data_IF_903965970204
#
_entry.id   IF_903965970204
#
_cell.length_a   1.000
_cell.length_b   1.000
_cell.length_c   1.000
_cell.angle_alpha   90.00
_cell.angle_beta   90.00
_cell.angle_gamma   90.00
#
_symmetry.space_group_name_H-M   'P 1'
#
loop_
_entity.id
_entity.type
_entity.pdbx_description
1 polymer ?
#
# COMPACT_ATOMS: atom_id res chain seq x y z
N UNK A 1 52.48 18.74 -61.42
CA UNK A 1 52.31 19.79 -60.17
C UNK A 1 51.20 19.22 -59.59
N UNK A 2 51.35 18.85 -58.39
CA UNK A 2 50.07 17.75 -57.72
C UNK A 2 49.37 18.67 -56.76
N UNK A 3 48.24 19.61 -57.19
CA UNK A 3 47.25 20.18 -55.92
C UNK A 3 46.25 19.00 -54.91
N UNK A 4 46.94 19.17 -53.59
CA UNK A 4 45.98 18.85 -52.64
C UNK A 4 44.90 19.25 -52.39
N UNK A 5 43.60 18.43 -52.53
CA UNK A 5 42.40 18.88 -52.14
C UNK A 5 42.50 18.81 -50.22
N UNK A 6 42.63 19.85 -49.54
CA UNK A 6 42.15 19.92 -48.34
C UNK A 6 40.91 19.39 -48.13
N UNK A 7 40.22 18.27 -47.82
CA UNK A 7 38.74 18.02 -47.36
C UNK A 7 39.24 18.49 -45.60
N UNK A 8 38.38 19.63 -45.24
CA UNK A 8 37.77 20.20 -43.97
C UNK A 8 36.95 19.27 -43.36
N UNK A 9 37.32 17.94 -42.61
CA UNK A 9 36.21 17.27 -41.85
C UNK A 9 35.68 18.09 -40.89
N UNK A 10 34.47 19.04 -40.72
CA UNK A 10 34.20 19.81 -39.61
C UNK A 10 33.83 18.36 -38.77
N UNK A 11 34.28 18.75 -37.76
CA UNK A 11 34.33 17.64 -35.90
C UNK A 11 33.08 18.01 -35.94
N UNK A 12 31.98 17.41 -36.37
CA UNK A 12 30.68 17.72 -35.18
C UNK A 12 30.67 17.24 -34.13
N UNK A 13 30.76 17.93 -33.00
CA UNK A 13 30.92 17.62 -31.56
C UNK A 13 29.98 16.96 -31.34
N UNK A 14 29.58 15.54 -31.77
CA UNK A 14 29.10 14.57 -30.94
C UNK A 14 29.58 15.07 -29.27
N UNK A 15 28.34 15.56 -29.17
CA UNK A 15 27.54 15.52 -27.57
C UNK A 15 27.06 13.78 -27.14
N UNK A 16 28.00 13.48 -26.61
CA UNK A 16 28.23 12.36 -25.72
C UNK A 16 27.26 12.55 -24.72
N UNK A 17 25.92 12.31 -25.18
CA UNK A 17 24.75 12.63 -23.60
C UNK A 17 25.23 10.99 -23.36
N UNK A 18 25.82 11.16 -22.25
CA UNK A 18 25.80 10.14 -21.28
C UNK A 18 24.62 10.18 -20.66
N UNK A 19 23.81 8.88 -21.54
CA UNK A 19 22.76 8.71 -20.73
C UNK A 19 23.03 8.23 -19.26
N UNK A 20 22.96 8.97 -18.53
CA UNK A 20 23.11 8.65 -17.40
C UNK A 20 21.85 7.27 -16.56
N UNK A 21 22.40 6.78 -17.44
CA UNK A 21 21.99 5.11 -15.99
C UNK A 21 22.38 5.34 -14.98
N UNK A 22 21.70 6.00 -14.28
CA UNK A 22 21.26 6.14 -12.82
C UNK A 22 21.32 4.55 -12.28
N UNK A 23 22.77 3.90 -11.56
CA UNK A 23 22.17 2.71 -11.20
C UNK A 23 21.72 1.81 -10.20
N UNK A 24 20.48 1.54 -10.35
CA UNK A 24 19.52 1.11 -9.63
C UNK A 24 19.88 0.46 -8.01
N UNK A 25 21.19 -0.22 -8.69
CA UNK A 25 21.39 -0.42 -7.69
C UNK A 25 22.25 0.54 -6.43
N UNK A 26 22.81 1.89 -6.82
CA UNK A 26 23.54 2.09 -6.05
C UNK A 26 22.39 3.12 -4.72
N UNK A 27 21.02 3.44 -5.86
CA UNK A 27 20.25 3.84 -5.15
C UNK A 27 19.88 3.13 -3.76
N UNK A 28 19.39 1.84 -4.27
CA UNK A 28 18.93 0.87 -2.89
C UNK A 28 19.89 0.83 -2.34
N UNK A 29 21.51 0.32 -2.48
CA UNK A 29 22.30 0.95 -1.28
C UNK A 29 22.47 1.94 -0.49
N UNK A 30 21.93 3.41 -1.11
CA UNK A 30 22.03 4.32 -0.54
C UNK A 30 20.80 4.36 0.69
N UNK A 31 19.68 4.02 0.40
CA UNK A 31 18.57 4.04 0.98
C UNK A 31 18.44 2.55 2.21
N UNK A 32 19.42 1.49 1.89
CA UNK A 32 19.52 0.60 2.70
C UNK A 32 20.32 0.70 3.70
N UNK A 33 21.68 1.61 3.84
CA UNK A 33 22.69 2.18 4.59
C UNK A 33 21.73 2.96 5.38
N UNK A 34 20.99 3.86 5.13
CA UNK A 34 20.08 4.66 5.99
C UNK A 34 18.88 4.46 6.66
N UNK A 35 18.22 2.70 6.58
CA UNK A 35 17.19 2.31 7.53
C UNK A 35 17.04 2.38 8.83
N UNK A 36 17.90 3.38 9.58
CA UNK A 36 18.01 3.50 10.83
C UNK A 36 17.85 4.95 10.86
N UNK A 37 17.58 6.04 10.38
CA UNK A 37 18.22 7.16 9.95
C UNK A 37 16.77 7.82 9.23
N UNK A 38 15.50 8.03 9.83
CA UNK A 38 14.27 8.12 8.99
C UNK A 38 14.55 9.67 8.24
N UNK A 39 15.32 10.69 9.12
CA UNK A 39 15.48 11.99 8.47
C UNK A 39 16.49 11.87 7.30
N UNK A 40 17.44 10.99 7.76
CA UNK A 40 18.59 10.80 6.41
C UNK A 40 17.79 10.30 5.01
N UNK A 41 16.65 9.11 5.36
CA UNK A 41 16.09 8.23 4.93
C UNK A 41 15.15 9.24 3.29
N UNK A 42 14.44 10.14 4.32
CA UNK A 42 13.69 11.27 3.65
C UNK A 42 14.37 12.43 2.63
N UNK A 43 15.72 12.16 3.01
CA UNK A 43 16.16 13.35 2.38
C UNK A 43 16.86 12.50 0.94
N UNK A 44 17.50 11.83 1.11
CA UNK A 44 17.95 10.62 -0.09
C UNK A 44 16.92 10.49 -0.78
N UNK A 45 15.40 10.30 -0.37
CA UNK A 45 14.22 9.93 -1.44
C UNK A 45 14.08 11.50 -2.05
N UNK A 46 13.67 12.49 -1.38
CA UNK A 46 13.67 13.76 -1.78
C UNK A 46 15.01 14.16 -2.87
N UNK A 47 15.67 13.75 -2.68
CA UNK A 47 16.52 14.04 -4.11
C UNK A 47 16.60 13.57 -4.92
N UNK A 48 16.23 12.18 -5.27
CA UNK A 48 15.94 11.10 -6.38
C UNK A 48 14.11 10.97 -7.23
N UNK A 49 13.21 11.93 -6.33
CA UNK A 49 12.29 12.27 -6.56
C UNK A 49 11.90 12.85 -7.85
N UNK A 50 13.24 13.93 -8.38
CA UNK A 50 13.17 14.36 -9.11
C UNK A 50 12.10 14.63 -10.30
N UNK A 51 12.51 12.94 -11.26
CA UNK A 51 12.14 12.40 -12.14
C UNK A 51 10.83 11.30 -12.42
N UNK A 52 9.90 11.44 -13.87
CA UNK A 52 8.91 10.06 -13.68
C UNK A 52 10.18 8.92 -13.52
N UNK A 53 10.96 8.46 -14.60
CA UNK A 53 11.38 7.77 -14.76
C UNK A 53 11.84 7.18 -13.07
N UNK A 54 13.02 8.40 -12.42
CA UNK A 54 13.35 7.72 -10.89
C UNK A 54 12.08 7.79 -10.30
N UNK A 55 10.83 7.71 -10.78
CA UNK A 55 9.91 7.35 -9.57
C UNK A 55 9.67 5.92 -9.56
N UNK A 56 9.04 5.53 -10.63
CA UNK A 56 8.90 3.95 -10.65
C UNK A 56 9.88 2.99 -9.96
N UNK A 57 11.61 3.37 -10.39
CA UNK A 57 12.45 2.63 -9.41
C UNK A 57 12.39 2.86 -8.11
N UNK A 58 12.02 4.58 -7.49
CA UNK A 58 12.28 4.29 -6.06
C UNK A 58 10.98 3.88 -5.60
N UNK A 59 9.57 3.91 -6.36
CA UNK A 59 8.74 2.83 -5.32
C UNK A 59 9.20 1.49 -5.18
N UNK A 60 9.80 1.31 -6.04
CA UNK A 60 10.36 -0.53 -6.11
C UNK A 60 11.13 -0.46 -5.13
N UNK A 61 12.25 0.52 -4.91
CA UNK A 61 12.98 0.38 -3.49
C UNK A 61 12.25 0.49 -2.68
N UNK A 62 11.27 1.29 -2.19
CA UNK A 62 10.25 1.57 -1.55
C UNK A 62 9.73 0.18 -0.67
N UNK A 63 8.79 -0.12 -1.59
CA UNK A 63 8.47 -1.62 -1.64
C UNK A 63 9.12 -2.49 -1.44
N UNK A 64 10.75 -3.26 -1.82
CA UNK A 64 11.64 -3.75 -1.14
C UNK A 64 11.92 -3.58 0.33
N UNK A 65 12.09 -2.14 0.95
CA UNK A 65 12.10 -2.51 2.26
C UNK A 65 11.16 -2.48 3.08
N UNK A 66 9.79 -2.52 2.82
CA UNK A 66 8.44 -3.05 3.37
C UNK A 66 9.27 -4.72 3.90
N UNK A 67 9.42 -5.17 3.06
CA UNK A 67 9.69 -6.60 3.81
C UNK A 67 10.97 -7.05 4.47
N UNK A 68 12.03 -5.59 4.78
CA UNK A 68 13.39 -6.05 5.65
C UNK A 68 12.77 -5.56 7.08
N UNK A 69 13.10 -6.47 8.07
CA UNK A 69 13.29 -6.95 9.22
C UNK A 69 14.49 -5.41 9.70
N UNK A 70 13.35 -5.18 11.22
CA UNK A 70 14.31 -3.75 11.84
C UNK A 70 14.16 -2.71 11.37
N UNK A 71 13.71 -2.26 10.56
CA UNK A 71 13.63 -1.18 9.80
C UNK A 71 12.72 -0.50 11.02
N UNK A 72 13.45 1.50 10.54
CA UNK A 72 12.60 2.04 11.70
C UNK A 72 11.02 2.66 11.11
N UNK A 73 9.97 2.08 12.22
CA UNK A 73 8.70 2.64 12.01
C UNK A 73 8.82 3.93 11.50
N UNK A 74 9.13 4.94 11.69
CA UNK A 74 8.73 6.25 10.74
C UNK A 74 9.38 5.93 9.48
N UNK A 75 9.83 5.10 9.14
CA UNK A 75 10.75 4.47 7.68
C UNK A 75 9.40 4.15 7.07
N UNK A 76 8.54 3.54 7.76
CA UNK A 76 7.52 2.55 7.53
C UNK A 76 6.13 3.89 7.27
N UNK A 77 6.20 4.25 7.95
CA UNK A 77 4.79 5.71 8.10
C UNK A 77 5.24 6.31 6.88
N UNK A 78 6.38 6.59 6.65
CA UNK A 78 6.92 7.58 5.55
C UNK A 78 6.34 6.81 3.81
N UNK A 79 7.04 5.43 3.89
CA UNK A 79 6.67 4.71 2.53
C UNK A 79 5.23 4.59 2.79
N UNK A 80 4.37 4.27 3.57
CA UNK A 80 3.07 3.98 3.61
C UNK A 80 2.39 5.68 2.88
N UNK A 81 2.55 6.63 3.49
CA UNK A 81 2.42 8.21 3.24
C UNK A 81 2.82 8.51 1.83
N UNK A 82 3.92 7.84 1.26
CA UNK A 82 4.52 8.12 -0.49
C UNK A 82 3.52 6.78 -0.88
N UNK A 83 3.53 5.84 -0.42
CA UNK A 83 1.86 5.09 -1.55
C UNK A 83 0.44 5.75 -1.67
N UNK A 84 0.15 6.25 -0.23
CA UNK A 84 -1.12 6.97 -0.20
C UNK A 84 -1.39 8.47 -1.29
N UNK A 85 -0.11 8.97 -1.30
CA UNK A 85 -0.23 10.02 -2.04
C UNK A 85 0.19 9.64 -3.77
N UNK A 86 0.99 8.99 -3.87
CA UNK A 86 1.51 8.15 -5.24
C UNK A 86 0.82 7.09 -5.85
N UNK A 87 -0.22 6.31 -5.22
CA UNK A 87 -0.95 5.22 -5.78
C UNK A 87 -0.64 4.71 -7.43
N UNK A 88 -0.76 5.64 -8.12
CA UNK A 88 -0.73 5.04 -9.65
C UNK A 88 0.39 4.18 -9.95
N UNK A 89 1.68 4.85 -9.03
CA UNK A 89 3.36 4.63 -9.34
C UNK A 89 3.18 2.26 -8.72
N UNK A 90 2.01 2.15 -8.17
CA UNK A 90 2.05 0.92 -6.82
C UNK A 90 1.99 -0.13 -8.60
N UNK A 91 2.69 -0.83 -8.93
CA UNK A 91 2.53 -1.82 -9.56
C UNK A 91 1.63 -3.15 -9.04
N UNK A 92 0.86 -4.17 -10.20
CA UNK A 92 0.46 -5.27 -9.02
C UNK A 92 1.36 -6.33 -8.65
N UNK A 93 2.87 -6.22 -9.24
CA UNK A 93 3.74 -7.11 -8.38
C UNK A 93 4.29 -6.48 -7.43
N UNK A 94 4.45 -5.57 -7.44
CA UNK A 94 4.74 -4.72 -6.10
C UNK A 94 4.18 -4.71 -4.57
N UNK A 95 2.71 -4.98 -5.17
CA UNK A 95 1.69 -4.95 -4.48
C UNK A 95 1.14 -6.18 -3.93
N UNK A 96 1.83 -7.32 -4.56
CA UNK A 96 1.33 -8.63 -4.54
C UNK A 96 3.12 -9.44 -3.15
N UNK A 97 4.08 -8.55 -3.87
CA UNK A 97 5.34 -9.47 -3.28
C UNK A 97 5.89 -9.01 -2.44
N UNK A 98 6.01 -7.49 -2.25
CA UNK A 98 5.58 -6.78 -1.34
C UNK A 98 4.98 -6.33 -0.53
N UNK A 99 3.98 -5.48 -0.79
CA UNK A 99 3.23 -4.79 0.08
C UNK A 99 2.14 -5.69 0.92
N UNK A 100 1.59 -6.65 0.17
CA UNK A 100 0.67 -7.60 0.62
C UNK A 100 1.55 -8.47 2.12
N UNK A 101 1.99 -9.00 1.76
CA UNK A 101 3.55 -9.54 2.75
C UNK A 101 3.53 -8.99 4.04
N UNK A 102 3.52 -7.61 3.45
CA UNK A 102 4.46 -6.87 4.98
C UNK A 102 2.57 -6.21 5.88
N UNK A 103 1.83 -5.80 5.07
CA UNK A 103 0.76 -5.71 5.62
C UNK A 103 0.03 -7.09 6.54
N UNK A 104 0.10 -8.35 6.04
CA UNK A 104 -0.16 -9.41 6.46
C UNK A 104 0.45 -9.71 8.01
N UNK A 105 2.29 -8.73 8.06
CA UNK A 105 3.20 -9.39 9.24
C UNK A 105 2.62 -8.08 10.23
N UNK A 106 2.13 -7.14 9.92
CA UNK A 106 1.55 -6.07 10.44
C UNK A 106 0.46 -6.37 11.23
N UNK A 107 -0.21 -6.84 10.86
CA UNK A 107 -1.41 -7.56 11.61
C UNK A 107 -1.72 -8.92 12.09
N UNK A 108 -0.61 -9.57 12.03
CA UNK A 108 0.00 -10.51 12.64
C UNK A 108 0.46 -10.45 14.08
N UNK A 109 1.14 -9.28 14.09
CA UNK A 109 2.20 -8.94 15.08
C UNK A 109 1.33 -8.13 16.26
N UNK A 110 1.52 -9.20 17.47
CA UNK A 110 0.73 -8.71 18.74
C UNK A 110 1.20 -7.55 19.08
N UNK A 111 0.41 -6.65 19.39
CA UNK A 111 1.04 -5.72 20.36
C UNK A 111 0.99 -6.26 21.72
N UNK A 112 2.12 -6.34 22.48
CA UNK A 112 2.03 -6.76 23.97
C UNK A 112 3.06 -5.31 24.52
N UNK A 113 2.22 -4.45 23.81
CA UNK A 113 2.93 -2.97 24.49
C UNK A 113 1.12 -1.82 24.41
N UNK A 114 0.47 -2.15 25.24
CA UNK A 114 -0.66 -1.50 25.38
C UNK A 114 -0.57 0.19 25.68
N UNK A 115 1.04 0.63 26.15
CA UNK A 115 1.01 2.11 26.03
C UNK A 115 2.02 2.61 24.79
N UNK A 116 2.16 2.15 23.62
CA UNK A 116 2.96 2.48 22.18
C UNK A 116 1.66 2.83 21.29
N UNK A 117 1.08 4.36 21.44
CA UNK A 117 0.24 4.85 20.13
C UNK A 117 0.88 4.62 18.62
N UNK A 118 1.94 4.60 18.83
CA UNK A 118 2.57 4.41 17.39
C UNK A 118 2.51 3.39 16.68
N UNK A 119 1.93 2.14 17.00
CA UNK A 119 1.42 0.85 16.66
C UNK A 119 0.26 1.25 15.14
N UNK A 120 -0.77 1.95 16.43
CA UNK A 120 -2.07 3.05 16.01
C UNK A 120 -1.88 3.42 15.06
N UNK A 121 -0.44 4.09 14.18
CA UNK A 121 -0.32 4.56 13.30
C UNK A 121 -0.26 3.88 11.91
N UNK A 122 0.53 2.83 12.07
CA UNK A 122 1.08 2.31 10.79
C UNK A 122 -0.29 1.32 10.23
N UNK A 123 -1.37 1.13 11.45
CA UNK A 123 -2.23 0.21 10.84
C UNK A 123 -3.70 1.11 10.52
N UNK A 124 -3.54 2.53 10.97
CA UNK A 124 -4.06 3.72 10.22
C UNK A 124 -3.68 4.13 8.63
N UNK A 125 -2.42 4.05 8.68
CA UNK A 125 -1.72 4.27 7.45
C UNK A 125 -2.28 2.92 5.88
N UNK A 126 -2.15 1.71 6.58
CA UNK A 126 -2.47 0.89 6.09
C UNK A 126 -4.25 0.71 5.55
N UNK A 127 -4.85 1.10 6.64
CA UNK A 127 -6.26 1.34 6.22
C UNK A 127 -6.87 2.13 5.28
N UNK A 128 -5.82 3.67 5.55
CA UNK A 128 -5.74 4.65 4.60
C UNK A 128 -5.64 4.48 3.40
N UNK A 129 -4.26 3.62 3.20
CA UNK A 129 -3.75 3.32 2.14
C UNK A 129 -4.89 2.17 1.02
N UNK A 130 -5.29 1.13 1.66
CA UNK A 130 -6.82 0.81 1.47
C UNK A 130 -7.82 1.00 0.37
N UNK A 131 -7.97 2.17 1.45
CA UNK A 131 -9.11 3.06 0.79
C UNK A 131 -8.87 3.95 -0.46
N UNK A 132 -7.76 4.18 -0.42
CA UNK A 132 -7.11 4.98 -1.14
C UNK A 132 -6.94 3.81 -2.61
N UNK A 133 -6.60 2.82 -2.73
CA UNK A 133 -6.11 1.58 -3.63
C UNK A 133 -7.74 1.06 -3.97
N UNK A 134 -9.02 1.32 -3.17
CA UNK A 134 -10.35 0.61 -3.20
C UNK A 134 -10.65 1.98 -4.10
N UNK A 135 -10.67 2.87 -3.87
CA UNK A 135 -11.37 4.06 -4.99
C UNK A 135 -10.35 4.28 -6.44
N UNK A 136 -9.26 4.27 -5.98
CA UNK A 136 -8.78 4.61 -7.16
C UNK A 136 -7.83 3.52 -8.17
N UNK A 137 -7.41 3.10 -7.92
CA UNK A 137 -6.69 1.03 -7.82
C UNK A 137 -7.33 0.00 -7.95
N UNK A 138 -8.49 -0.27 -7.69
CA UNK A 138 -9.60 -1.54 -7.15
C UNK A 138 -9.22 -2.95 -8.15
N UNK A 139 -8.88 -2.55 -9.80
CA UNK A 139 -7.88 -3.78 -10.18
C UNK A 139 -6.55 -3.95 -9.68
N UNK A 140 -5.85 -3.66 -8.60
CA UNK A 140 -5.14 -4.36 -8.20
C UNK A 140 -5.30 -4.93 -7.02
N UNK A 141 -6.44 -4.69 -6.49
CA UNK A 141 -6.79 -5.33 -5.25
C UNK A 141 -7.64 -6.81 -5.65
N UNK A 142 -8.22 -6.92 -6.85
CA UNK A 142 -9.47 -7.65 -7.73
C UNK A 142 -8.76 -9.52 -7.03
N UNK A 143 -7.58 -9.25 -7.37
CA UNK A 143 -6.87 -10.82 -7.33
C UNK A 143 -6.64 -11.42 -6.12
N UNK A 144 -6.91 -10.27 -5.15
CA UNK A 144 -6.14 -10.37 -3.62
C UNK A 144 -7.04 -10.33 -2.59
N UNK A 145 -8.40 -10.17 -3.61
CA UNK A 145 -9.62 -9.00 -2.65
C UNK A 145 -10.09 -9.71 -1.49
N UNK A 146 -9.99 -11.03 -1.31
CA UNK A 146 -10.48 -12.34 -0.59
C UNK A 146 -9.29 -12.45 0.61
N UNK A 147 -7.84 -12.49 0.08
CA UNK A 147 -7.11 -12.62 1.49
C UNK A 147 -6.34 -11.36 1.84
N UNK A 148 -6.50 -10.45 1.48
CA UNK A 148 -6.47 -8.97 2.30
C UNK A 148 -7.59 -8.66 2.98
N UNK A 149 -8.77 -9.05 2.53
CA UNK A 149 -10.29 -8.88 3.58
C UNK A 149 -10.35 -10.09 4.85
N UNK A 150 -9.93 -11.31 4.57
CA UNK A 150 -9.44 -12.26 5.54
C UNK A 150 -8.72 -11.55 6.87
N UNK A 151 -7.50 -11.15 5.85
CA UNK A 151 -6.63 -10.58 6.79
C UNK A 151 -6.75 -9.25 8.05
N UNK A 152 -7.54 -8.33 6.87
CA UNK A 152 -8.38 -7.07 7.69
C UNK A 152 -9.49 -7.70 8.79
N UNK A 153 -10.41 -8.46 8.69
CA UNK A 153 -11.35 -8.73 9.35
C UNK A 153 -10.66 -9.80 10.63
N UNK A 154 -9.85 -10.55 10.49
CA UNK A 154 -9.27 -11.05 11.18
C UNK A 154 -8.74 -10.14 12.45
N UNK A 155 -7.59 -9.46 12.00
CA UNK A 155 -7.63 -8.49 12.24
C UNK A 155 -8.68 -7.34 13.44
N UNK A 156 -9.39 -7.16 12.47
CA UNK A 156 -10.81 -5.59 13.49
C UNK A 156 -10.90 -7.04 14.49
N UNK A 157 -11.11 -8.37 14.61
CA UNK A 157 -12.03 -9.06 15.43
C UNK A 157 -10.78 -9.51 16.48
N UNK A 158 -9.12 -9.01 16.41
CA UNK A 158 -8.58 -9.68 17.68
C UNK A 158 -8.15 -7.99 18.24
N UNK A 159 -8.99 -6.53 17.61
CA UNK A 159 -7.86 -5.58 17.93
C UNK A 159 -9.00 -4.49 18.00
N UNK A 160 -10.04 -4.86 17.62
CA UNK A 160 -11.22 -3.55 17.49
C UNK A 160 -11.57 -4.15 18.98
N UNK A 161 -11.71 -2.97 19.62
CA UNK A 161 -12.20 -3.13 21.38
C UNK A 161 -13.16 -1.85 21.01
N UNK A 162 -14.44 -1.21 22.25
CA UNK A 162 -15.16 -0.36 22.41
C UNK A 162 -13.94 1.05 22.39
N UNK A 163 -12.76 1.31 22.90
CA UNK A 163 -11.24 2.19 22.78
C UNK A 163 -11.22 2.34 21.70
N UNK A 164 -10.89 1.42 20.79
CA UNK A 164 -10.03 1.38 19.59
C UNK A 164 -10.79 2.10 18.84
N UNK A 165 -12.53 1.51 18.97
CA UNK A 165 -13.22 1.65 17.76
C UNK A 165 -13.32 3.15 17.46
N UNK A 166 -12.90 4.57 18.62
CA UNK A 166 -13.10 5.33 18.57
C UNK A 166 -11.87 5.98 18.13
N UNK A 167 -10.68 5.25 17.76
CA UNK A 167 -10.03 5.75 16.40
C UNK A 167 -9.75 5.10 15.11
N UNK A 168 -10.50 4.09 14.82
CA UNK A 168 -10.74 3.09 13.47
C UNK A 168 -11.61 3.45 13.19
N UNK A 169 -13.17 3.63 13.92
CA UNK A 169 -14.41 3.31 13.45
C UNK A 169 -14.82 3.40 11.87
N UNK A 170 -14.91 5.19 12.05
CA UNK A 170 -15.03 5.91 10.64
C UNK A 170 -14.36 5.09 9.58
N UNK A 171 -13.01 5.39 9.81
CA UNK A 171 -12.38 4.56 8.27
C UNK A 171 -12.25 3.30 7.88
N UNK A 172 -12.58 2.43 9.21
CA UNK A 172 -13.09 1.01 8.86
C UNK A 172 -14.65 1.21 7.93
N UNK A 173 -15.58 2.04 8.43
CA UNK A 173 -16.54 2.44 7.68
C UNK A 173 -16.60 2.36 6.31
N UNK A 174 -16.01 3.59 5.98
CA UNK A 174 -15.22 4.13 4.67
C UNK A 174 -15.39 3.19 4.00
N UNK A 175 -13.73 2.45 4.28
CA UNK A 175 -13.18 1.10 3.51
C UNK A 175 -14.31 0.44 3.20
N UNK A 176 -15.14 -0.28 3.59
CA UNK A 176 -15.99 -1.26 4.22
C UNK A 176 -16.80 -0.36 2.68
N UNK A 177 -17.65 0.76 3.09
CA UNK A 177 -18.47 0.96 2.26
C UNK A 177 -17.98 2.17 0.45
N UNK A 178 -16.50 1.73 0.35
CA UNK A 178 -15.92 1.57 -1.19
C UNK A 178 -15.90 0.03 -1.58
N UNK A 179 -15.45 -0.67 -0.72
CA UNK A 179 -15.14 -2.49 -1.10
C UNK A 179 -16.45 -2.88 -1.80
N UNK A 180 -17.48 -2.53 -0.98
CA UNK A 180 -19.06 -2.54 -1.28
C UNK A 180 -19.16 -2.20 -2.88
N UNK A 181 -18.81 -0.74 -3.19
CA UNK A 181 -19.48 0.08 -4.06
C UNK A 181 -18.44 -0.53 -5.29
N UNK A 182 -17.14 -0.72 -4.82
CA UNK A 182 -16.19 -0.87 -6.15
C UNK A 182 -16.37 -2.47 -6.68
N UNK A 183 -16.73 -3.35 -5.67
CA UNK A 183 -16.83 -4.60 -6.08
C UNK A 183 -18.44 -5.64 -6.36
N UNK A 184 -19.26 -4.46 -5.94
CA UNK A 184 -20.24 -5.45 -6.27
C UNK A 184 -20.77 -5.94 -7.74
N UNK A 185 -21.19 -7.32 -7.81
CA UNK A 185 -21.86 -8.15 -6.92
C UNK A 185 -20.71 -8.92 -6.19
N UNK A 186 -20.26 -8.48 -4.84
CA UNK A 186 -19.74 -9.76 -4.12
C UNK A 186 -19.61 -10.66 -4.27
N UNK A 187 -18.13 -11.33 -4.26
CA UNK A 187 -18.40 -13.56 -4.35
C UNK A 187 -18.72 -13.95 -2.93
N UNK A 188 -19.29 -15.41 -3.72
CA UNK A 188 -19.67 -15.87 -2.08
C UNK A 188 -18.82 -16.01 -1.16
N UNK A 189 -17.72 -16.17 -1.74
CA UNK A 189 -16.53 -15.92 -0.23
C UNK A 189 -16.30 -15.17 0.31
N UNK A 190 -16.75 -13.47 0.27
CA UNK A 190 -16.47 -12.33 0.66
C UNK A 190 -18.01 -12.40 1.30
N UNK A 191 -19.02 -13.18 1.25
CA UNK A 191 -20.36 -12.91 1.78
C UNK A 191 -20.37 -13.55 2.95
N UNK A 192 -19.35 -15.03 2.48
CA UNK A 192 -19.57 -15.57 4.03
C UNK A 192 -18.15 -15.29 4.54
N UNK A 193 -16.73 -14.69 4.36
CA UNK A 193 -16.49 -13.87 5.38
C UNK A 193 -17.24 -13.21 5.93
N UNK A 194 -17.55 -11.96 5.63
CA UNK A 194 -18.48 -11.19 6.07
C UNK A 194 -20.01 -11.15 7.39
N UNK A 195 -19.98 -12.21 6.68
CA UNK A 195 -20.83 -12.95 7.64
C UNK A 195 -20.76 -14.11 8.89
N UNK A 196 -19.27 -14.69 8.88
CA UNK A 196 -18.67 -15.50 9.76
C UNK A 196 -17.95 -14.33 10.72
N UNK A 197 -17.66 -13.53 9.83
CA UNK A 197 -16.99 -12.34 11.28
C UNK A 197 -17.80 -11.53 11.98
N UNK A 198 -19.05 -11.26 11.49
CA UNK A 198 -19.99 -10.73 12.34
C UNK A 198 -20.62 -11.65 13.74
N UNK A 199 -20.29 -13.15 13.57
CA UNK A 199 -20.76 -13.87 15.15
C UNK A 199 -19.50 -14.00 15.69
N UNK A 200 -18.34 -13.93 15.31
CA UNK A 200 -17.03 -13.96 15.93
C UNK A 200 -16.41 -12.60 17.01
N UNK A 201 -16.99 -11.74 16.47
CA UNK A 201 -16.66 -10.16 17.27
C UNK A 201 -17.56 -9.98 17.84
N UNK A 202 -17.24 -10.21 19.00
CA UNK A 202 -17.86 -10.11 20.51
C UNK A 202 -17.42 -8.93 21.02
N UNK A 203 -18.12 -7.97 20.10
CA UNK A 203 -18.29 -6.70 20.66
C UNK A 203 -19.97 -6.24 19.70
N UNK A 204 -20.26 -5.90 20.61
CA UNK A 204 -22.01 -4.94 19.99
C UNK A 204 -21.90 -3.99 19.38
N UNK A 205 -20.60 -3.52 18.46
CA UNK A 205 -20.45 -2.10 18.07
C UNK A 205 -21.88 -1.89 17.36
N UNK A 206 -22.10 -0.48 17.00
CA UNK A 206 -23.02 -0.13 16.03
C UNK A 206 -22.78 -0.67 14.70
N UNK A 207 -21.32 -0.80 14.26
CA UNK A 207 -20.85 -1.07 13.45
C UNK A 207 -21.03 -2.83 12.19
N UNK A 208 -20.69 -3.26 13.87
CA UNK A 208 -21.37 -5.08 13.49
C UNK A 208 -23.03 -5.00 13.34
N UNK A 209 -23.60 -4.23 13.71
CA UNK A 209 -25.21 -4.25 13.31
C UNK A 209 -25.67 -3.89 12.37
N UNK A 210 -24.96 -2.55 11.80
CA UNK A 210 -24.81 -2.16 10.01
C UNK A 210 -24.03 -3.17 9.39
N UNK A 211 -23.12 -3.90 9.61
CA UNK A 211 -22.41 -4.84 8.78
C UNK A 211 -23.81 -6.39 8.54
N UNK A 212 -24.37 -6.56 9.49
CA UNK A 212 -25.35 -7.33 8.98
C UNK A 212 -26.84 -6.91 9.12
N UNK A 213 -27.44 -5.93 8.97
CA UNK A 213 -28.13 -5.20 8.66
C UNK A 213 -27.97 -5.17 6.35
N UNK A 214 -26.87 -4.85 6.62
CA UNK A 214 -26.18 -4.74 5.25
C UNK A 214 -26.23 -5.77 4.59
N UNK A 215 -25.49 -6.24 5.28
CA UNK A 215 -25.52 -8.20 4.23
C UNK A 215 -26.73 -9.09 3.99
N UNK A 216 -27.47 -8.86 4.71
CA UNK A 216 -28.86 -9.21 5.02
C UNK A 216 -29.83 -8.06 3.82
N UNK A 217 -29.17 -6.60 2.98
CA UNK A 217 -30.13 -5.93 2.24
C UNK A 217 -29.33 -6.55 0.77
N UNK A 218 -27.84 -7.16 0.89
CA UNK A 218 -27.36 -7.72 -0.44
C UNK A 218 -27.72 -8.70 -0.44
N UNK A 219 -28.44 -9.58 0.29
CA UNK A 219 -29.04 -11.06 0.06
C UNK A 219 -30.40 -10.73 -0.81
N UNK A 220 -30.85 -10.00 0.10
CA UNK A 220 -32.52 -9.57 -0.72
C UNK A 220 -32.31 -9.06 -1.86
N UNK A 221 -31.40 -8.40 -2.06
CA UNK A 221 -30.82 -7.75 -3.73
C UNK A 221 -31.21 -9.06 -4.65
N UNK A 222 -30.04 -9.73 -3.68
CA UNK A 222 -29.57 -11.30 -4.99
C UNK A 222 -31.03 -11.74 -4.79
N UNK A 223 -31.73 -12.33 -3.91
CA UNK A 223 -33.08 -12.89 -3.97
C UNK A 223 -34.33 -11.99 -5.26
N UNK A 224 -33.84 -10.68 -5.29
CA UNK A 224 -34.79 -9.91 -6.43
C UNK A 224 -34.26 -10.07 -7.83
N UNK A 225 -33.28 -10.25 -8.00
CA UNK A 225 -32.73 -10.46 -9.05
C UNK A 225 -32.55 -11.86 -9.57
N UNK A 226 -33.41 -13.32 -9.16
CA UNK A 226 -33.33 -14.46 -9.79
C UNK A 226 -34.98 -14.92 -9.45
#
# INVERSE_FOLDING_TARGET
>A
MSTSSTIITRKTRSTCVTSNSMDVSNIFEDFHTNLHSPTQFIHIYNQYYQSQTQRTTLFNILCNILIIENVDRKIYLFILDCLITNYENLSDIQFKQNLLPFIKQIFLTKDDDDNNNNNNEILLSIIRLFIVLVEYRSNILTLTLVEWLLCLLNFLAMHLTSTTYLIYGDLITDLLSKIIKQFTPLSKEIVEILSRSSTSLIISTNFLNQLKLWIQNIDDIRLVLF
#
